data_IF_174984389279
#
_entry.id   IF_174984389279
#
_cell.length_a   1.000
_cell.length_b   1.000
_cell.length_c   1.000
_cell.angle_alpha   90.00
_cell.angle_beta   90.00
_cell.angle_gamma   90.00
#
_symmetry.space_group_name_H-M   'P 1'
#
loop_
_entity.id
_entity.type
_entity.pdbx_description
1 polymer ?
#
# COMPACT_ATOMS: atom_id res chain seq x y z
N UNK A 1 0.34 35.20 8.60
CA UNK A 1 -0.77 33.98 7.61
C UNK A 1 -2.01 34.12 8.48
N UNK A 2 -2.80 34.16 7.65
CA UNK A 2 -3.96 33.88 9.04
C UNK A 2 -4.48 32.61 9.27
N UNK A 3 -5.02 31.73 10.28
CA UNK A 3 -5.05 30.37 10.39
C UNK A 3 -6.13 29.66 9.21
N UNK A 4 -6.71 29.99 8.19
CA UNK A 4 -7.62 29.73 7.54
C UNK A 4 -6.84 29.58 5.88
N UNK A 5 -5.33 30.41 5.94
CA UNK A 5 -4.53 29.94 5.15
C UNK A 5 -3.65 29.11 5.36
N UNK A 6 -3.65 28.47 6.45
CA UNK A 6 -2.77 27.05 6.68
C UNK A 6 -3.77 26.13 6.48
N UNK A 7 -5.05 26.07 6.65
CA UNK A 7 -6.14 25.26 6.55
C UNK A 7 -6.15 24.71 4.99
N UNK A 8 -6.24 25.90 4.23
CA UNK A 8 -6.03 25.37 2.97
C UNK A 8 -4.80 24.90 2.37
N UNK A 9 -3.60 25.25 2.91
CA UNK A 9 -2.61 24.82 1.92
C UNK A 9 -2.50 23.29 2.52
N UNK A 10 -2.89 22.91 3.66
CA UNK A 10 -2.73 21.62 4.42
C UNK A 10 -4.14 20.66 3.54
N UNK A 11 -5.22 21.52 2.97
CA UNK A 11 -6.15 20.57 2.49
C UNK A 11 -5.25 20.17 0.98
N UNK A 12 -4.93 21.41 0.39
CA UNK A 12 -4.28 21.14 -0.59
C UNK A 12 -3.03 20.08 -0.97
N UNK A 13 -2.50 20.00 0.27
CA UNK A 13 -1.28 18.77 0.50
C UNK A 13 -1.88 17.25 0.43
N UNK A 14 -3.60 17.09 1.25
CA UNK A 14 -4.08 16.18 1.30
C UNK A 14 -4.63 15.95 0.17
N UNK A 15 -5.31 16.50 -0.37
CA UNK A 15 -6.12 16.41 -2.06
C UNK A 15 -4.69 15.88 -2.68
N UNK A 16 -3.40 15.93 -2.94
CA UNK A 16 -1.79 16.09 -3.63
C UNK A 16 -1.74 14.57 -3.21
N UNK A 17 -2.15 13.97 -2.55
CA UNK A 17 -1.66 12.55 -1.52
C UNK A 17 -2.47 11.63 -1.70
N UNK A 18 -3.71 11.84 -1.81
CA UNK A 18 -5.22 11.58 -2.43
C UNK A 18 -5.26 10.94 -4.01
N UNK A 19 -4.69 12.24 -4.85
CA UNK A 19 -4.24 12.18 -6.38
C UNK A 19 -3.14 10.64 -6.44
N UNK A 20 -2.24 11.01 -5.83
CA UNK A 20 -0.97 9.93 -5.59
C UNK A 20 -1.13 8.87 -5.41
N UNK A 21 -2.32 8.12 -4.59
CA UNK A 21 -2.48 7.28 -3.99
C UNK A 21 -3.52 6.71 -5.31
N UNK A 22 -4.57 7.16 -5.56
CA UNK A 22 -5.63 6.51 -6.53
C UNK A 22 -4.73 6.23 -8.01
N UNK A 23 -3.91 6.94 -8.25
CA UNK A 23 -3.14 6.85 -9.36
C UNK A 23 -1.79 5.65 -9.20
N UNK A 24 -1.42 5.97 -8.40
CA UNK A 24 -0.23 4.60 -8.01
C UNK A 24 -0.98 3.30 -7.35
N UNK A 25 -2.59 3.25 -7.23
CA UNK A 25 -2.93 1.94 -6.32
C UNK A 25 -3.15 1.14 -8.40
N UNK A 26 -2.86 -0.23 -7.92
CA UNK A 26 -3.59 -1.16 -9.16
C UNK A 26 -4.86 -1.25 -9.21
N UNK A 27 -5.13 -0.59 -10.66
CA UNK A 27 -6.24 -0.78 -10.91
C UNK A 27 -7.59 -1.91 -10.14
N UNK A 28 -8.41 -1.67 -9.67
CA UNK A 28 -9.13 -2.43 -9.05
C UNK A 28 -10.12 -3.04 -9.64
N UNK A 29 -9.67 -3.44 -11.04
CA UNK A 29 -9.86 -4.00 -12.32
C UNK A 29 -8.90 -5.07 -13.05
N UNK A 30 -7.53 -4.54 -12.02
CA UNK A 30 -6.36 -5.52 -12.36
C UNK A 30 -6.65 -6.63 -12.63
N UNK A 31 -6.50 -7.68 -14.10
CA UNK A 31 -6.64 -9.17 -13.89
C UNK A 31 -5.68 -9.53 -13.44
N UNK A 32 -5.64 -9.78 -12.40
CA UNK A 32 -4.55 -10.67 -11.48
C UNK A 32 -3.93 -12.26 -13.00
N UNK A 33 -2.66 -12.03 -13.16
CA UNK A 33 -2.66 -13.40 -13.88
C UNK A 33 -2.50 -14.79 -12.71
N UNK A 34 -2.83 -15.97 -13.21
CA UNK A 34 -3.00 -17.21 -12.21
C UNK A 34 -1.82 -17.18 -11.23
N UNK A 35 -0.63 -16.39 -11.00
CA UNK A 35 0.54 -16.35 -10.32
C UNK A 35 -0.09 -15.90 -9.34
N UNK A 36 -0.09 -14.38 -9.54
CA UNK A 36 -0.44 -13.13 -9.06
C UNK A 36 -1.37 -13.05 -8.24
N UNK A 37 -2.85 -14.15 -8.58
CA UNK A 37 -3.90 -14.18 -7.96
C UNK A 37 -3.70 -15.52 -6.99
N UNK A 38 -2.99 -15.92 -6.86
CA UNK A 38 -2.37 -17.68 -6.02
C UNK A 38 -1.71 -16.57 -4.97
N UNK A 39 -0.32 -15.92 -5.01
CA UNK A 39 0.21 -15.19 -4.45
C UNK A 39 -0.77 -14.11 -3.54
N UNK A 40 -1.45 -13.37 -4.04
CA UNK A 40 -2.60 -12.29 -3.15
C UNK A 40 -3.13 -13.41 -2.00
N UNK A 41 -3.84 -14.49 -2.76
CA UNK A 41 -4.51 -15.64 -2.04
C UNK A 41 -3.91 -16.03 -0.51
N UNK A 42 -2.45 -16.64 -1.00
CA UNK A 42 -1.29 -16.87 0.07
C UNK A 42 -1.39 -15.66 1.03
N UNK A 43 -1.00 -15.22 0.41
CA UNK A 43 -0.83 -13.60 1.31
C UNK A 43 -2.11 -13.45 2.00
N UNK A 44 -2.82 -13.11 2.09
CA UNK A 44 -4.65 -13.16 3.15
C UNK A 44 -4.23 -14.29 3.81
N UNK A 45 -4.14 -15.77 3.74
CA UNK A 45 -3.97 -16.82 4.20
C UNK A 45 -3.15 -16.97 5.09
N UNK A 46 -1.59 -16.17 4.60
CA UNK A 46 -1.26 -16.41 6.56
C UNK A 46 -0.87 -14.91 6.91
N UNK A 47 -1.91 -13.72 6.51
CA UNK A 47 -1.98 -12.62 7.47
C UNK A 47 -3.40 -13.41 8.36
N UNK A 48 -3.85 -13.81 8.10
CA UNK A 48 -5.19 -14.62 8.83
C UNK A 48 -4.74 -16.06 10.08
N UNK A 49 -3.43 -16.39 9.45
CA UNK A 49 -2.70 -17.42 10.06
C UNK A 49 -1.41 -16.92 10.86
N UNK A 50 -1.23 -15.42 11.49
CA UNK A 50 -0.27 -14.57 12.39
C UNK A 50 1.29 -15.06 11.50
N UNK A 51 1.49 -15.19 10.32
CA UNK A 51 2.66 -15.68 9.22
C UNK A 51 3.49 -15.01 8.30
N UNK A 52 2.50 -13.80 8.83
CA UNK A 52 3.18 -12.56 7.69
C UNK A 52 4.41 -12.43 8.59
N UNK A 53 5.42 -12.49 7.78
CA UNK A 53 6.86 -11.88 8.17
C UNK A 53 7.04 -10.67 7.44
N UNK A 54 8.05 -9.94 8.30
CA UNK A 54 7.83 -8.49 7.72
C UNK A 54 9.17 -9.02 6.57
N UNK A 55 8.97 -8.12 5.40
CA UNK A 55 10.38 -7.64 4.51
C UNK A 55 11.41 -7.69 5.05
N UNK A 56 11.85 -7.24 6.14
CA UNK A 56 13.04 -7.01 7.04
C UNK A 56 13.84 -8.02 7.27
N UNK A 57 12.86 -9.01 8.10
CA UNK A 57 13.03 -10.21 8.80
C UNK A 57 13.82 -11.64 7.65
N UNK A 58 12.74 -11.26 6.59
CA UNK A 58 12.98 -12.38 4.93
C UNK A 58 14.32 -11.84 4.51
N UNK A 59 14.93 -10.54 4.37
CA UNK A 59 15.92 -10.11 3.97
C UNK A 59 16.71 -10.73 5.25
N UNK A 60 17.00 -10.59 6.28
CA UNK A 60 17.38 -10.67 7.33
C UNK A 60 18.35 -12.17 7.21
N UNK A 61 17.34 -13.42 7.00
CA UNK A 61 17.58 -14.47 6.86
C UNK A 61 18.31 -15.43 5.10
N UNK A 62 17.60 -14.21 4.45
CA UNK A 62 18.27 -14.62 2.87
C UNK A 62 19.70 -13.93 2.67
N UNK A 63 20.19 -13.02 3.66
CA UNK A 63 21.58 -13.04 3.82
C UNK A 63 21.43 -11.35 2.93
N UNK A 64 20.43 -10.70 2.60
CA UNK A 64 19.90 -9.84 1.78
C UNK A 64 20.29 -8.39 2.28
#
# INVERSE_FOLDING_TARGET
MTENTLILEELREIKAKLSNIENSMPDRDMFLNAEEAQLLSESFANEKAGITRSSKDLRKELGL
#
